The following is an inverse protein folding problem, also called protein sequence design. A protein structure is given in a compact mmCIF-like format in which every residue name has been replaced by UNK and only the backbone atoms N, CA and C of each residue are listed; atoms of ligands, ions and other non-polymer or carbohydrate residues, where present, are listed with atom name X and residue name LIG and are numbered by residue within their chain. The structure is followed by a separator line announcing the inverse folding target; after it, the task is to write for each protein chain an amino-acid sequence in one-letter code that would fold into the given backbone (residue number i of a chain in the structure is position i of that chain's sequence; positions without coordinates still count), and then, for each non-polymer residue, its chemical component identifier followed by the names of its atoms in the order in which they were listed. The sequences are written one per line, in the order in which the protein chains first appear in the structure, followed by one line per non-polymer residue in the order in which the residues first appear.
data_IF_087324830845
#
_entry.id   IF_087324830845
#
_cell.length_a   1.000
_cell.length_b   1.000
_cell.length_c   1.000
_cell.angle_alpha   90.00
_cell.angle_beta   90.00
_cell.angle_gamma   90.00
#
_symmetry.space_group_name_H-M   'P 1'
#
loop_
_entity.id
_entity.type
_entity.pdbx_description
1 polymer ?
#
# COMPACT_ATOMS: atom_id res chain seq x y z
N UNK A 1 7.42 -27.24 19.29
CA UNK A 1 6.57 -27.72 20.20
C UNK A 1 7.25 -27.69 21.83
N UNK A 2 6.84 -26.46 22.05
CA UNK A 2 6.87 -26.63 23.65
C UNK A 2 5.86 -26.85 24.16
N UNK A 3 5.37 -27.71 25.38
CA UNK A 3 4.73 -28.38 26.10
C UNK A 3 3.93 -27.07 26.99
N UNK A 4 2.21 -26.85 26.75
CA UNK A 4 1.39 -25.62 27.19
C UNK A 4 1.47 -26.73 28.73
N UNK A 5 2.40 -26.11 29.74
CA UNK A 5 1.62 -26.29 31.02
C UNK A 5 0.55 -25.61 31.57
N UNK A 6 -0.40 -26.36 32.02
CA UNK A 6 -1.44 -25.41 32.11
C UNK A 6 -1.53 -25.06 33.45
N UNK A 7 -1.67 -23.72 33.59
CA UNK A 7 -1.23 -23.33 35.27
C UNK A 7 -3.20 -23.62 35.65
N UNK A 8 -2.79 -24.52 36.55
CA UNK A 8 -4.36 -24.47 37.26
C UNK A 8 -4.39 -23.33 38.28
N UNK A 9 -5.69 -22.57 38.33
CA UNK A 9 -5.63 -21.51 39.28
C UNK A 9 -5.61 -22.00 40.94
N UNK A 10 -4.95 -21.44 41.64
CA UNK A 10 -4.82 -21.68 42.76
C UNK A 10 -6.65 -21.37 43.66
N UNK A 11 -7.16 -20.92 43.26
CA UNK A 11 -8.82 -20.48 43.73
C UNK A 11 -9.68 -21.43 43.32
N UNK A 12 -9.11 -22.73 42.47
CA UNK A 12 -10.41 -23.74 42.60
C UNK A 12 -10.23 -24.62 43.40
N UNK A 13 -9.52 -24.15 44.57
CA UNK A 13 -9.32 -25.51 45.72
C UNK A 13 -10.24 -25.03 46.64
N UNK A 14 -10.64 -24.00 46.96
CA UNK A 14 -10.80 -23.36 48.08
C UNK A 14 -12.60 -23.34 48.16
N UNK A 15 -13.43 -24.08 46.78
CA UNK A 15 -14.63 -23.75 46.60
C UNK A 15 -15.06 -25.51 46.83
N UNK A 16 -14.76 -26.08 47.40
CA UNK A 16 -14.81 -27.53 47.94
C UNK A 16 -14.83 -27.45 49.33
N UNK A 17 -14.77 -26.16 50.58
CA UNK A 17 -14.99 -26.47 51.87
C UNK A 17 -15.97 -25.27 52.05
N UNK A 18 -16.82 -25.12 51.67
CA UNK A 18 -18.14 -24.95 52.28
C UNK A 18 -19.38 -26.09 52.24
N UNK A 19 -19.01 -26.19 54.10
CA UNK A 19 -20.09 -27.03 54.34
C UNK A 19 -21.34 -26.23 54.74
N UNK A 20 -22.39 -26.95 54.10
CA UNK A 20 -23.49 -26.62 53.97
C UNK A 20 -24.03 -27.85 55.59
N UNK A 21 -23.87 -26.58 56.44
CA UNK A 21 -24.34 -27.50 57.92
C UNK A 21 -25.75 -27.36 57.58
N UNK A 22 -26.18 -28.80 58.59
CA UNK A 22 -27.54 -28.76 57.83
C UNK A 22 -28.37 -28.81 58.76
N UNK A 23 -29.75 -28.54 58.56
CA UNK A 23 -31.32 -27.85 59.38
C UNK A 23 -30.93 -26.51 60.54
N UNK A 24 -31.73 -25.85 59.69
CA UNK A 24 -32.66 -24.81 60.68
C UNK A 24 -33.75 -25.30 59.92
N UNK A 25 -35.02 -26.34 60.10
CA UNK A 25 -36.81 -26.06 59.58
C UNK A 25 -37.09 -24.74 60.40
N UNK A 26 -36.45 -24.23 60.98
CA UNK A 26 -36.78 -22.85 61.78
C UNK A 26 -36.22 -21.51 61.25
N UNK A 27 -35.31 -21.22 60.63
CA UNK A 27 -34.51 -19.86 60.62
C UNK A 27 -35.60 -18.83 60.12
N UNK A 28 -35.80 -17.70 61.28
CA UNK A 28 -36.65 -17.09 61.66
C UNK A 28 -36.26 -16.26 59.99
N UNK A 29 -37.40 -16.18 58.85
CA UNK A 29 -37.99 -15.10 58.32
C UNK A 29 -38.08 -13.76 58.02
N UNK A 30 -37.66 -13.46 59.32
CA UNK A 30 -37.52 -11.89 59.58
C UNK A 30 -35.87 -11.64 60.48
N UNK A 31 -34.97 -12.07 60.72
CA UNK A 31 -33.52 -11.73 60.68
C UNK A 31 -33.05 -11.14 59.89
N UNK A 32 -32.38 -10.27 60.43
CA UNK A 32 -31.68 -9.33 59.58
C UNK A 32 -30.69 -9.70 58.76
N UNK A 33 -29.24 -10.50 59.62
CA UNK A 33 -28.82 -11.08 59.14
C UNK A 33 -28.85 -12.33 58.36
N UNK A 34 -30.18 -12.66 58.33
CA UNK A 34 -30.76 -13.53 56.73
C UNK A 34 -30.80 -12.87 55.69
N UNK A 35 -31.45 -11.97 55.88
CA UNK A 35 -31.81 -10.69 54.87
C UNK A 35 -30.56 -10.21 54.30
N UNK A 36 -29.64 -9.95 54.76
CA UNK A 36 -28.60 -9.12 54.23
C UNK A 36 -27.70 -10.62 53.71
N UNK A 37 -27.31 -11.29 54.43
CA UNK A 37 -27.14 -12.58 53.53
C UNK A 37 -27.45 -13.41 51.91
N UNK A 38 -28.58 -12.79 52.03
CA UNK A 38 -29.30 -13.34 50.64
C UNK A 38 -28.99 -12.05 49.59
N UNK A 39 -29.08 -10.86 50.33
CA UNK A 39 -28.72 -9.65 49.34
C UNK A 39 -27.51 -9.93 49.01
N UNK A 40 -26.36 -10.02 49.65
CA UNK A 40 -24.83 -10.20 49.22
C UNK A 40 -24.81 -11.42 48.55
N UNK A 41 -25.81 -12.71 48.53
CA UNK A 41 -25.65 -13.94 47.30
C UNK A 41 -25.90 -13.35 45.99
N UNK A 42 -27.18 -12.69 46.73
CA UNK A 42 -28.26 -12.09 44.69
C UNK A 42 -27.03 -11.08 44.24
N UNK A 43 -26.49 -10.20 44.67
CA UNK A 43 -25.62 -9.35 44.40
C UNK A 43 -24.14 -9.86 43.67
N UNK A 44 -23.53 -10.85 44.33
CA UNK A 44 -22.53 -11.45 43.81
C UNK A 44 -22.94 -12.41 42.53
N UNK A 45 -24.09 -12.69 42.77
CA UNK A 45 -24.67 -13.87 41.13
C UNK A 45 -24.67 -12.31 40.24
N UNK A 46 -25.67 -11.04 40.42
CA UNK A 46 -25.80 -10.43 39.34
C UNK A 46 -24.24 -10.15 39.24
N UNK A 47 -22.98 -9.77 39.66
CA UNK A 47 -21.95 -9.27 39.22
C UNK A 47 -21.26 -10.10 38.58
N UNK A 48 -21.01 -11.07 38.56
CA UNK A 48 -21.05 -12.30 37.91
C UNK A 48 -21.04 -12.31 36.65
N UNK A 49 -22.77 -12.26 36.71
CA UNK A 49 -23.42 -12.17 35.61
C UNK A 49 -23.10 -10.95 34.54
N UNK A 50 -22.84 -9.92 35.42
CA UNK A 50 -22.32 -8.87 34.13
C UNK A 50 -21.04 -8.57 34.15
N UNK A 51 -19.95 -8.81 34.91
CA UNK A 51 -18.43 -9.37 34.47
C UNK A 51 -18.18 -10.26 33.00
N UNK A 52 -19.27 -11.34 33.00
CA UNK A 52 -19.28 -12.35 31.95
C UNK A 52 -19.91 -11.76 31.08
N UNK A 53 -20.62 -11.28 30.90
CA UNK A 53 -21.03 -10.17 29.99
C UNK A 53 -19.82 -9.16 29.41
N UNK A 54 -19.23 -8.92 30.66
CA UNK A 54 -18.34 -7.53 29.57
C UNK A 54 -17.39 -8.28 29.09
N UNK A 55 -17.22 -9.40 29.52
CA UNK A 55 -15.83 -10.13 29.15
C UNK A 55 -16.13 -10.65 27.64
N UNK A 56 -17.38 -11.25 27.14
CA UNK A 56 -17.62 -11.18 26.06
C UNK A 56 -17.87 -10.12 25.10
N UNK A 57 -18.09 -9.26 25.48
CA UNK A 57 -17.94 -7.70 24.85
C UNK A 57 -16.82 -7.05 24.64
N UNK A 58 -15.81 -7.31 25.54
CA UNK A 58 -14.49 -7.24 25.14
C UNK A 58 -13.91 -8.01 23.85
N UNK A 59 -13.94 -9.52 24.35
CA UNK A 59 -14.00 -10.10 23.38
C UNK A 59 -14.37 -10.11 22.04
N UNK A 60 -15.31 -9.58 21.75
CA UNK A 60 -15.76 -9.29 20.48
C UNK A 60 -15.35 -8.20 19.76
N UNK A 61 -15.42 -7.05 20.58
CA UNK A 61 -14.88 -5.76 19.96
C UNK A 61 -12.87 -6.00 20.03
N UNK A 62 -12.51 -6.67 20.45
CA UNK A 62 -10.76 -7.34 20.07
C UNK A 62 -10.82 -8.15 18.98
N UNK A 63 -11.83 -8.92 18.58
CA UNK A 63 -11.73 -9.64 17.15
C UNK A 63 -12.20 -8.48 16.38
N UNK A 64 -12.97 -7.71 16.56
CA UNK A 64 -13.62 -5.99 15.51
C UNK A 64 -12.31 -5.89 15.31
N UNK A 65 -11.24 -4.93 16.53
CA UNK A 65 -10.16 -4.35 15.99
C UNK A 65 -9.22 -4.91 15.52
N UNK A 66 -8.94 -6.43 15.94
CA UNK A 66 -7.72 -7.39 14.51
C UNK A 66 -7.82 -7.17 13.50
N UNK A 67 -8.81 -7.65 12.97
CA UNK A 67 -9.87 -7.87 11.86
C UNK A 67 -9.55 -6.56 10.90
N UNK A 68 -10.40 -5.17 11.53
CA UNK A 68 -10.18 -3.76 10.79
C UNK A 68 -8.69 -3.24 11.21
N UNK A 69 -7.38 -3.73 11.95
CA UNK A 69 -5.88 -3.72 11.87
C UNK A 69 -5.68 -4.36 10.57
N UNK A 70 -5.90 -5.71 10.65
CA UNK A 70 -5.60 -6.62 9.44
C UNK A 70 -6.15 -5.95 8.18
N UNK A 71 -7.48 -4.94 7.98
CA UNK A 71 -7.89 -4.69 6.81
C UNK A 71 -7.09 -3.31 6.20
N UNK A 72 -6.91 -2.71 7.43
CA UNK A 72 -5.82 -1.26 7.49
C UNK A 72 -4.72 -1.83 6.68
N UNK A 73 -3.80 -2.50 7.14
CA UNK A 73 -2.55 -2.64 6.32
C UNK A 73 -2.38 -3.68 5.40
N UNK A 74 -3.70 -4.43 5.01
CA UNK A 74 -3.78 -4.96 3.98
C UNK A 74 -4.22 -3.71 2.76
N UNK A 75 -5.37 -2.60 2.99
CA UNK A 75 -5.48 -1.43 2.01
C UNK A 75 -3.76 -0.74 1.89
N UNK A 76 -3.39 -0.20 3.26
CA UNK A 76 -1.97 0.33 3.47
C UNK A 76 -1.03 -0.14 2.20
N UNK A 77 -0.44 -1.52 2.24
CA UNK A 77 0.25 -1.78 1.47
C UNK A 77 -0.82 -2.27 -0.04
N UNK A 78 -1.76 -2.34 -0.71
CA UNK A 78 -2.32 -1.77 -2.06
C UNK A 78 -1.93 -0.58 -2.05
N UNK A 79 -2.13 0.16 -1.86
CA UNK A 79 -1.67 1.73 -1.70
C UNK A 79 -0.43 1.90 -1.77
N UNK A 80 0.23 1.78 -0.95
CA UNK A 80 1.82 2.40 -0.85
C UNK A 80 2.85 1.45 -0.71
N UNK A 81 2.25 -0.16 -0.94
CA UNK A 81 3.46 -1.09 -1.08
C UNK A 81 4.06 -1.02 -1.72
N UNK A 82 5.40 -1.22 -2.33
CA UNK A 82 6.09 -1.16 -3.74
C UNK A 82 5.68 -2.37 -4.49
N UNK A 83 4.97 -1.86 -5.74
CA UNK A 83 4.41 -2.87 -6.80
C UNK A 83 5.76 -3.27 -7.41
N UNK A 84 5.95 -5.01 -6.93
CA UNK A 84 7.70 -5.23 -7.63
C UNK A 84 6.63 -6.10 -9.13
N UNK A 85 6.65 -5.30 -10.51
CA UNK A 85 6.72 -6.35 -11.46
C UNK A 85 7.46 -7.56 -11.66
N UNK A 86 8.27 -8.19 -10.67
CA UNK A 86 8.91 -9.47 -11.02
C UNK A 86 8.84 -9.63 -10.11
N UNK A 87 8.17 -11.08 -10.10
CA UNK A 87 7.82 -11.92 -9.44
C UNK A 87 8.84 -12.53 -8.56
N UNK A 88 8.76 -13.25 -7.64
CA UNK A 88 9.84 -13.59 -6.52
C UNK A 88 10.44 -14.87 -6.95
N UNK A 89 11.51 -14.58 -7.65
CA UNK A 89 12.10 -15.65 -8.41
C UNK A 89 12.84 -16.75 -7.07
N UNK A 90 12.19 -17.95 -7.04
CA UNK A 90 12.77 -18.97 -5.89
C UNK A 90 13.47 -18.74 -5.28
N UNK A 91 13.85 -18.86 -3.65
CA UNK A 91 15.24 -19.09 -2.94
C UNK A 91 15.80 -20.75 -3.78
N UNK A 92 16.41 -20.48 -4.67
CA UNK A 92 17.39 -21.95 -4.84
C UNK A 92 18.92 -21.76 -3.87
N UNK A 93 18.47 -22.13 -3.44
CA UNK A 93 20.40 -22.40 -2.68
C UNK A 93 21.15 -23.36 -3.61
N UNK A 94 22.06 -22.07 -4.16
CA UNK A 94 23.02 -22.58 -4.80
C UNK A 94 23.97 -22.69 -4.70
N UNK A 95 24.83 -24.01 -4.68
CA UNK A 95 26.22 -24.05 -3.82
C UNK A 95 26.95 -22.93 -4.57
N UNK A 96 28.58 -22.52 -3.23
CA UNK A 96 29.08 -21.84 -3.52
C UNK A 96 30.14 -22.08 -3.81
N UNK A 97 30.61 -22.18 -5.72
CA UNK A 97 32.06 -22.19 -5.63
C UNK A 97 32.30 -21.32 -6.79
N UNK A 98 32.15 -20.40 -7.60
CA UNK A 98 32.77 -19.71 -8.22
C UNK A 98 32.45 -18.23 -7.98
N UNK A 99 34.23 -17.77 -7.57
CA UNK A 99 34.48 -16.24 -8.10
C UNK A 99 33.71 -15.40 -8.66
N UNK A 100 32.52 -14.54 -8.40
CA UNK A 100 31.43 -14.00 -8.57
C UNK A 100 31.71 -12.58 -8.95
N UNK A 101 33.08 -12.48 -10.11
CA UNK A 101 33.13 -11.06 -10.90
C UNK A 101 31.79 -10.48 -10.44
N UNK A 102 31.78 -8.80 -10.08
CA UNK A 102 31.08 -7.95 -9.20
C UNK A 102 30.61 -7.88 -10.59
N UNK A 103 29.09 -8.41 -10.69
CA UNK A 103 28.20 -7.53 -12.04
C UNK A 103 28.24 -6.39 -11.73
N UNK A 104 28.43 -5.76 -12.82
CA UNK A 104 28.28 -4.09 -13.14
C UNK A 104 26.85 -3.83 -13.06
N UNK A 105 26.01 -2.96 -11.71
CA UNK A 105 24.86 -2.78 -11.45
C UNK A 105 24.10 -2.07 -12.89
N UNK A 106 23.36 -3.01 -13.23
CA UNK A 106 22.32 -2.40 -14.32
C UNK A 106 22.11 -0.59 -14.08
N UNK A 107 22.04 0.22 -15.56
CA UNK A 107 22.10 1.72 -15.13
C UNK A 107 23.08 2.36 -15.34
N UNK A 108 23.37 3.64 -15.69
CA UNK A 108 24.23 4.33 -15.39
C UNK A 108 25.09 4.19 -14.46
N UNK A 109 26.67 4.60 -14.52
CA UNK A 109 27.77 3.61 -13.70
C UNK A 109 27.63 4.63 -12.57
N UNK A 110 27.96 5.36 -11.29
CA UNK A 110 28.25 6.31 -11.06
C UNK A 110 29.34 7.11 -11.19
N UNK A 111 29.77 8.47 -11.41
CA UNK A 111 30.46 9.33 -11.74
C UNK A 111 30.92 9.16 -13.23
N UNK A 112 29.88 8.20 -13.86
CA UNK A 112 29.83 9.02 -15.57
C UNK A 112 29.02 9.88 -15.65
N UNK A 113 29.37 10.98 -16.92
CA UNK A 113 28.32 11.84 -17.25
C UNK A 113 27.08 11.51 -17.81
N UNK A 114 26.02 12.00 -17.38
CA UNK A 114 24.44 11.43 -18.15
C UNK A 114 24.61 12.03 -19.63
N UNK A 115 23.70 11.70 -20.09
CA UNK A 115 23.20 11.58 -22.12
C UNK A 115 23.28 12.93 -22.12
N UNK A 116 23.37 14.16 -21.54
CA UNK A 116 23.06 15.32 -21.38
C UNK A 116 21.57 15.68 -22.13
N UNK A 117 21.21 16.98 -22.95
CA UNK A 117 19.99 17.58 -23.70
C UNK A 117 20.87 17.38 -24.41
N UNK A 118 20.27 16.85 -25.72
CA UNK A 118 21.40 16.54 -26.75
C UNK A 118 20.97 17.79 -27.95
N UNK A 119 22.21 18.43 -28.40
CA UNK A 119 21.86 19.83 -28.68
C UNK A 119 21.53 19.51 -30.43
N UNK A 120 20.92 20.90 -30.95
CA UNK A 120 20.03 20.48 -32.17
C UNK A 120 20.41 21.15 -33.15
N UNK A 121 22.05 20.53 -32.87
CA UNK A 121 22.97 22.03 -34.49
C UNK A 121 22.42 21.37 -35.61
N UNK A 122 21.87 20.29 -35.69
CA UNK A 122 21.67 20.17 -37.32
C UNK A 122 20.15 20.38 -38.00
N UNK A 123 19.08 21.38 -36.95
CA UNK A 123 18.06 21.81 -37.43
C UNK A 123 18.33 22.88 -37.90
N UNK A 124 17.84 23.42 -39.26
CA UNK A 124 17.61 24.32 -39.82
C UNK A 124 17.02 25.35 -38.98
N UNK A 125 18.11 26.63 -39.15
CA UNK A 125 17.60 27.98 -38.44
C UNK A 125 16.73 28.89 -39.23
N UNK A 126 15.82 29.04 -38.58
CA UNK A 126 14.75 30.00 -39.69
C UNK A 126 14.38 31.29 -38.41
N UNK A 127 15.15 32.22 -38.68
CA UNK A 127 15.16 33.58 -38.32
C UNK A 127 14.04 34.20 -38.40
N UNK A 128 13.22 34.57 -37.59
CA UNK A 128 11.89 35.79 -37.45
C UNK A 128 11.83 36.72 -36.48
N UNK A 129 12.64 38.02 -37.33
CA UNK A 129 12.14 39.10 -36.05
C UNK A 129 10.47 39.69 -35.93
N UNK A 130 10.32 39.26 -34.47
CA UNK A 130 9.39 40.07 -33.91
C UNK A 130 9.43 41.24 -33.40
N UNK A 131 8.51 42.49 -34.35
CA UNK A 131 9.04 43.88 -33.53
C UNK A 131 7.41 43.94 -32.63
N UNK A 132 7.87 44.71 -31.41
CA UNK A 132 6.33 45.06 -30.48
C UNK A 132 5.71 45.74 -31.18
N UNK A 133 4.05 45.42 -30.93
CA UNK A 133 3.34 46.08 -31.50
C UNK A 133 3.16 47.80 -31.53
N UNK A 134 2.49 48.56 -32.33
CA UNK A 134 2.90 49.73 -31.76
C UNK A 134 2.32 50.74 -31.09
N UNK A 135 0.93 50.13 -30.58
CA UNK A 135 0.12 49.76 -29.12
C UNK A 135 1.08 50.15 -27.69
N UNK A 136 1.86 49.06 -28.29
CA UNK A 136 2.91 48.64 -26.90
C UNK A 136 4.38 49.18 -27.16
N UNK A 137 4.66 50.24 -27.48
CA UNK A 137 5.82 50.89 -27.95
C UNK A 137 6.09 52.31 -27.33
N UNK A 138 4.84 52.24 -26.13
CA UNK A 138 5.00 53.43 -25.39
C UNK A 138 5.10 53.20 -23.66
N UNK A 139 5.98 53.82 -22.93
CA UNK A 139 5.75 53.52 -21.44
C UNK A 139 4.43 53.84 -20.73
N UNK A 140 3.94 52.86 -20.17
CA UNK A 140 2.61 53.19 -19.26
C UNK A 140 2.71 54.10 -18.11
N UNK A 141 4.07 54.60 -17.75
CA UNK A 141 3.46 55.73 -16.94
C UNK A 141 3.71 56.94 -17.31
N UNK A 142 4.85 57.32 -17.93
CA UNK A 142 5.32 59.23 -18.84
C UNK A 142 4.76 58.76 -20.57
N UNK A 143 4.17 57.88 -21.12
CA UNK A 143 3.82 57.78 -22.28
C UNK A 143 4.70 57.90 -23.57
N UNK A 144 5.52 58.34 -23.12
CA UNK A 144 6.49 58.53 -23.91
C UNK A 144 7.10 57.04 -25.27
N UNK A 145 7.24 57.52 -26.52
CA UNK A 145 7.69 56.40 -26.90
C UNK A 145 9.00 55.73 -27.30
N UNK A 146 9.01 54.26 -26.83
CA UNK A 146 10.64 53.79 -26.64
C UNK A 146 11.37 53.71 -27.85
N UNK A 147 12.76 54.01 -28.20
CA UNK A 147 13.76 54.39 -28.93
C UNK A 147 14.33 52.71 -29.50
N UNK A 148 14.80 53.11 -30.62
CA UNK A 148 15.41 51.50 -31.11
C UNK A 148 16.43 51.21 -29.59
N UNK A 149 16.66 50.00 -29.00
CA UNK A 149 17.86 49.93 -28.71
C UNK A 149 18.42 48.70 -29.41
N UNK A 150 19.83 48.85 -28.86
CA UNK A 150 20.87 48.02 -30.06
C UNK A 150 20.98 46.98 -29.38
N UNK A 151 20.68 45.62 -30.47
CA UNK A 151 20.85 44.32 -30.31
C UNK A 151 19.02 43.68 -30.48
N UNK A 152 19.77 43.18 -30.14
CA UNK A 152 17.97 41.53 -30.42
C UNK A 152 17.76 40.36 -28.85
N UNK A 153 16.92 39.89 -28.57
CA UNK A 153 16.53 39.19 -27.24
C UNK A 153 16.36 37.71 -28.14
N UNK A 154 17.21 37.14 -28.13
CA UNK A 154 17.28 35.82 -29.10
C UNK A 154 16.52 34.61 -28.07
N UNK A 155 15.59 34.41 -28.73
CA UNK A 155 14.77 32.82 -28.15
C UNK A 155 14.49 31.86 -29.08
N UNK A 156 15.17 30.50 -29.01
CA UNK A 156 14.84 29.30 -29.56
C UNK A 156 14.40 28.60 -29.74
N UNK A 157 13.22 28.26 -30.61
CA UNK A 157 12.16 27.36 -30.18
C UNK A 157 11.87 25.72 -31.44
N UNK A 158 12.06 25.31 -31.15
CA UNK A 158 11.79 23.31 -31.38
C UNK A 158 10.44 23.21 -32.08
N UNK A 159 10.51 23.88 -33.26
CA UNK A 159 8.89 23.05 -33.78
C UNK A 159 8.72 21.85 -34.61
N UNK A 160 8.34 20.75 -34.02
CA UNK A 160 8.25 19.43 -34.59
C UNK A 160 6.68 19.33 -35.03
N UNK A 161 7.08 19.57 -36.53
CA UNK A 161 5.18 19.38 -37.39
C UNK A 161 5.01 17.74 -37.94
N UNK A 162 4.09 17.36 -37.01
CA UNK A 162 3.78 15.62 -37.67
C UNK A 162 2.29 15.44 -38.72
N UNK A 163 2.13 14.96 -39.00
CA UNK A 163 1.77 14.39 -39.75
C UNK A 163 0.61 13.16 -39.61
N UNK A 164 -0.23 13.01 -39.46
CA UNK A 164 -1.40 12.39 -39.37
C UNK A 164 -1.69 11.39 -40.79
N UNK A 165 -1.48 10.02 -40.28
CA UNK A 165 -1.82 9.27 -41.63
C UNK A 165 -2.32 7.61 -41.34
N UNK A 166 -3.18 7.32 -42.27
CA UNK A 166 -4.48 6.11 -41.86
C UNK A 166 -3.18 4.65 -42.42
N UNK A 167 -3.07 3.71 -41.51
CA UNK A 167 -2.33 2.81 -42.23
C UNK A 167 -2.68 1.49 -42.53
N UNK A 168 -3.44 1.06 -43.48
CA UNK A 168 -4.36 0.10 -44.07
C UNK A 168 -3.04 -1.31 -44.56
N UNK A 169 -3.35 -2.11 -43.40
CA UNK A 169 -2.33 -3.41 -43.59
C UNK A 169 -3.00 -4.55 -44.04
N UNK A 170 -2.70 -5.11 -45.56
CA UNK A 170 -3.17 -5.81 -46.20
C UNK A 170 -2.24 -6.92 -46.24
N UNK A 171 -2.41 -8.42 -45.56
CA UNK A 171 -1.55 -9.30 -45.89
C UNK A 171 -1.66 -10.46 -46.94
N UNK A 172 -1.06 -10.92 -47.63
CA UNK A 172 -1.21 -11.90 -48.83
C UNK A 172 -1.61 -13.07 -48.01
N UNK A 173 -2.93 -13.73 -49.05
CA UNK A 173 -3.05 -14.64 -48.41
C UNK A 173 -2.84 -16.10 -49.13
N UNK A 174 -1.99 -16.81 -48.83
CA UNK A 174 -1.89 -18.39 -49.96
C UNK A 174 -1.95 -19.54 -49.38
N UNK A 175 -2.76 -20.31 -50.32
CA UNK A 175 -3.26 -21.53 -50.10
C UNK A 175 -1.95 -22.67 -50.28
N UNK A 176 -1.81 -23.61 -49.44
CA UNK A 176 -0.79 -24.55 -49.53
C UNK A 176 -1.37 -25.53 -50.93
N UNK A 177 0.02 -25.85 -50.95
CA UNK A 177 0.35 -26.27 -52.51
C UNK A 177 0.69 -27.97 -52.31
N UNK A 178 0.88 -28.55 -50.93
CA UNK A 178 1.34 -29.29 -51.17
C UNK A 178 0.07 -30.68 -50.69
N UNK A 179 0.35 -31.74 -51.26
CA UNK A 179 -0.49 -33.01 -50.86
C UNK A 179 0.57 -34.33 -50.18
N UNK A 180 0.26 -34.15 -48.96
CA UNK A 180 0.40 -35.69 -48.58
C UNK A 180 2.06 -35.67 -48.00
N UNK A 181 2.00 -35.06 -46.40
CA UNK A 181 3.10 -35.93 -45.43
C UNK A 181 3.35 -37.35 -45.47
N UNK A 182 3.62 -38.34 -46.34
CA UNK A 182 3.72 -39.42 -45.87
C UNK A 182 4.55 -39.68 -44.96
N UNK A 183 4.14 -39.91 -43.60
CA UNK A 183 5.14 -40.83 -42.85
C UNK A 183 5.32 -42.10 -43.34
N UNK A 184 6.90 -42.21 -43.49
CA UNK A 184 7.27 -43.94 -43.74
C UNK A 184 7.58 -44.18 -42.12
N UNK A 185 6.44 -45.52 -41.72
CA UNK A 185 7.47 -46.42 -40.25
C UNK A 185 8.75 -46.82 -40.78
#
# INVERSE_FOLDING_TARGET
MPSSQVRSDPNNTIAAQYILLPNSRNACNSCPFHQDYYKALTEHGYWKALHEKAKEKIAELEKENKELKAKLRMREKQLFGKKSEKGQQGKKQADSNKEEKQKRNRGQQPGKPGHGRGKHERLEVIEKTIEIPEEERYCEICGLAYEDFPGTEDSEDIVVNVKAHKRRIKRKRYKKTANVHKHQE
#
